data_IF_322606835403
#
_entry.id   IF_322606835403
#
_cell.length_a   1.000
_cell.length_b   1.000
_cell.length_c   1.000
_cell.angle_alpha   90.00
_cell.angle_beta   90.00
_cell.angle_gamma   90.00
#
_symmetry.space_group_name_H-M   'P 1'
#
loop_
_entity.id
_entity.type
_entity.pdbx_description
1 polymer ?
#
# COMPACT_ATOMS: atom_id res chain seq x y z
N UNK A 1 -17.34 -11.08 -3.10
CA UNK A 1 -16.38 -11.58 -3.08
C UNK A 1 -14.85 -11.58 -3.57
N UNK A 2 -13.99 -11.68 -2.65
CA UNK A 2 -12.72 -11.36 -2.99
C UNK A 2 -12.20 -12.70 -3.28
N UNK A 3 -11.16 -12.46 -4.12
CA UNK A 3 -9.85 -13.08 -4.49
C UNK A 3 -8.57 -12.60 -3.78
N UNK A 4 -7.97 -14.08 -3.79
CA UNK A 4 -6.30 -13.22 -2.92
C UNK A 4 -5.57 -13.61 -4.09
N UNK A 5 -4.61 -12.67 -4.39
CA UNK A 5 -3.41 -12.42 -5.10
C UNK A 5 -2.68 -12.22 -4.37
N UNK A 6 -1.31 -11.90 -4.94
CA UNK A 6 -0.18 -11.67 -4.64
C UNK A 6 0.20 -10.65 -5.69
N UNK A 7 0.16 -9.46 -4.93
CA UNK A 7 0.39 -8.14 -5.67
C UNK A 7 1.69 -6.80 -4.75
N UNK A 8 2.02 -5.85 -5.51
CA UNK A 8 2.55 -4.88 -5.15
C UNK A 8 1.95 -3.82 -4.56
N UNK A 9 2.26 -3.57 -2.85
CA UNK A 9 1.73 -2.49 -1.95
C UNK A 9 2.33 -1.30 -1.63
N UNK A 10 2.15 -0.07 -1.81
CA UNK A 10 2.16 0.72 -0.92
C UNK A 10 2.18 1.03 -0.10
N UNK A 11 2.57 0.74 1.00
CA UNK A 11 2.58 1.08 2.26
C UNK A 11 2.60 2.60 3.34
N UNK A 12 1.56 3.14 3.53
CA UNK A 12 1.92 4.36 4.46
C UNK A 12 1.91 3.80 6.00
N UNK A 13 3.25 4.15 6.42
CA UNK A 13 3.19 4.08 7.95
C UNK A 13 3.53 5.80 8.77
N UNK A 14 3.27 5.84 9.78
CA UNK A 14 3.54 6.90 10.25
C UNK A 14 3.97 7.06 11.79
N UNK A 15 5.10 8.01 12.21
CA UNK A 15 5.49 7.72 13.17
C UNK A 15 4.88 8.73 14.14
N UNK A 16 4.24 8.19 15.62
CA UNK A 16 4.04 8.60 16.54
C UNK A 16 4.10 8.63 17.88
N UNK A 17 4.92 9.24 18.62
CA UNK A 17 5.29 8.91 20.34
C UNK A 17 6.56 8.08 19.77
N UNK A 18 7.56 7.96 18.93
CA UNK A 18 8.33 6.83 18.75
C UNK A 18 7.61 5.08 18.26
N UNK A 19 6.06 5.20 17.79
CA UNK A 19 5.82 3.98 17.14
C UNK A 19 5.48 4.23 15.94
N UNK A 20 5.43 3.06 15.40
CA UNK A 20 5.48 3.37 13.60
C UNK A 20 4.07 2.39 13.91
N UNK A 21 3.14 3.01 12.95
CA UNK A 21 1.99 2.45 12.78
C UNK A 21 1.46 2.62 11.20
N UNK A 22 0.59 1.83 10.70
CA UNK A 22 0.49 1.53 9.52
C UNK A 22 -0.95 2.41 9.72
N UNK A 23 -1.14 3.34 8.02
CA UNK A 23 -2.12 3.97 8.33
C UNK A 23 -2.83 3.79 7.04
N UNK A 24 -2.43 2.98 5.59
CA UNK A 24 -2.94 2.84 4.97
C UNK A 24 -2.12 2.00 3.74
N UNK A 25 -2.91 1.45 2.89
CA UNK A 25 -1.97 0.34 1.74
C UNK A 25 -2.79 0.51 0.57
N UNK A 26 -1.96 1.08 -0.54
CA UNK A 26 -2.22 0.85 -1.80
C UNK A 26 -2.33 -0.22 -2.69
N UNK A 27 -2.53 -0.84 -3.40
CA UNK A 27 -2.25 -1.79 -4.76
C UNK A 27 -1.57 -1.16 -5.71
N UNK A 28 -0.71 -1.17 -6.34
CA UNK A 28 0.26 -0.84 -7.10
C UNK A 28 0.37 -1.97 -8.45
N UNK A 29 0.12 -1.50 -9.75
CA UNK A 29 0.47 -2.30 -10.97
C UNK A 29 1.50 -3.02 -11.12
N UNK A 30 2.64 -2.51 -10.65
CA UNK A 30 4.03 -3.29 -10.36
C UNK A 30 4.84 -2.13 -9.86
N UNK A 31 6.10 -2.53 -9.88
CA UNK A 31 7.37 -2.51 -8.75
C UNK A 31 7.71 -0.91 -9.44
N UNK A 32 7.88 -0.79 -10.69
CA UNK A 32 8.30 0.77 -10.98
C UNK A 32 6.96 2.06 -10.49
N UNK A 33 6.02 1.48 -10.82
CA UNK A 33 4.67 2.32 -10.35
C UNK A 33 4.71 2.61 -8.96
N UNK A 34 4.78 1.64 -8.15
CA UNK A 34 5.13 1.80 -6.69
C UNK A 34 6.04 2.92 -6.27
N UNK A 35 7.20 2.12 -6.66
CA UNK A 35 8.47 3.60 -6.54
C UNK A 35 8.24 4.59 -7.14
N UNK A 36 7.55 5.28 -8.29
CA UNK A 36 7.53 6.22 -8.41
C UNK A 36 6.50 7.19 -7.40
N UNK A 37 5.33 6.66 -7.15
CA UNK A 37 4.56 7.06 -6.29
C UNK A 37 5.28 7.23 -4.84
N UNK A 38 6.10 5.95 -4.37
CA UNK A 38 6.75 6.31 -3.26
C UNK A 38 7.67 7.86 -2.85
N UNK A 39 8.17 7.73 -4.00
CA UNK A 39 9.00 8.55 -4.42
C UNK A 39 8.11 10.29 -4.55
N UNK A 40 7.13 10.49 -5.18
CA UNK A 40 6.19 11.63 -5.25
C UNK A 40 5.74 11.97 -3.75
N UNK A 41 5.14 10.60 -3.16
CA UNK A 41 4.33 11.07 -2.00
C UNK A 41 5.94 11.21 -1.04
N UNK A 42 7.22 10.93 -0.85
CA UNK A 42 7.69 11.31 0.11
C UNK A 42 8.41 13.00 0.01
N UNK A 43 8.39 13.14 -1.21
CA UNK A 43 8.60 14.46 -1.47
C UNK A 43 7.53 15.73 -0.77
N UNK A 44 6.44 14.87 -0.83
CA UNK A 44 5.39 16.37 -0.35
C UNK A 44 4.93 15.43 1.20
N UNK A 45 5.61 14.51 1.69
CA UNK A 45 5.36 14.41 3.14
C UNK A 45 6.50 14.66 4.09
N UNK A 46 6.36 14.85 5.62
CA UNK A 46 7.47 14.98 6.68
C UNK A 46 8.36 13.72 6.63
N UNK A 47 9.49 14.26 7.74
CA UNK A 47 10.26 12.70 8.25
C UNK A 47 9.50 12.19 8.82
N UNK A 48 8.34 12.34 9.45
CA UNK A 48 7.44 11.56 10.30
C UNK A 48 6.63 10.30 9.78
N UNK A 49 6.48 10.07 8.00
CA UNK A 49 6.00 9.37 7.32
C UNK A 49 6.97 8.48 6.71
N UNK A 50 6.73 7.33 6.03
CA UNK A 50 7.36 6.38 5.54
C UNK A 50 6.00 5.48 5.14
N UNK A 51 7.06 5.38 3.53
CA UNK A 51 6.31 4.58 2.58
C UNK A 51 7.29 3.52 2.14
N UNK A 52 6.67 2.10 1.76
CA UNK A 52 7.92 0.80 1.29
C UNK A 52 6.83 0.52 0.45
N UNK A 53 7.75 -0.41 -0.68
CA UNK A 53 6.94 -1.34 -1.60
C UNK A 53 7.30 -2.48 -1.19
N UNK A 54 6.14 -3.23 -1.35
CA UNK A 54 6.25 -4.82 -0.62
C UNK A 54 5.28 -5.78 -1.76
N UNK A 55 6.04 -6.61 -1.98
CA UNK A 55 5.14 -8.13 -2.54
C UNK A 55 4.24 -8.50 -1.32
N UNK A 56 2.43 -8.28 -1.52
CA UNK A 56 2.01 -8.80 -0.80
C UNK A 56 0.87 -9.40 -0.76
N UNK A 57 -0.18 -10.90 -0.32
CA UNK A 57 -0.73 -11.14 -0.69
C UNK A 57 -2.01 -10.45 -0.04
N UNK A 58 -2.66 -9.80 -0.60
CA UNK A 58 -3.94 -9.64 -0.80
C UNK A 58 -5.36 -10.13 -1.04
N UNK A 59 -6.43 -9.56 -0.38
CA UNK A 59 -7.72 -9.99 -0.61
C UNK A 59 -8.25 -9.01 -2.05
N UNK A 60 -8.59 -9.04 -3.09
CA UNK A 60 -8.64 -8.36 -4.04
C UNK A 60 -9.99 -8.32 -3.91
N UNK A 61 -10.72 -6.94 -4.25
CA UNK A 61 -12.14 -6.89 -4.17
C UNK A 61 -12.06 -5.86 -5.73
N UNK A 62 -13.42 -5.54 -6.63
CA UNK A 62 -13.89 -4.86 -7.65
C UNK A 62 -14.83 -3.85 -7.11
N UNK A 63 -14.66 -2.49 -6.99
CA UNK A 63 -15.72 -1.47 -6.90
C UNK A 63 -16.71 -1.26 -7.80
N UNK A 64 -17.61 -0.55 -7.28
CA UNK A 64 -18.69 -0.16 -8.26
C UNK A 64 -17.96 0.41 -9.42
N UNK A 65 -17.25 0.80 -9.95
CA UNK A 65 -16.26 1.35 -11.06
C UNK A 65 -15.58 0.64 -11.78
N UNK A 66 -15.39 -0.65 -11.62
CA UNK A 66 -14.86 -1.62 -12.00
C UNK A 66 -13.22 -1.82 -11.91
N UNK A 67 -12.50 -0.93 -10.50
CA UNK A 67 -11.41 -0.78 -10.39
C UNK A 67 -11.07 -1.97 -9.25
N UNK A 68 -9.78 -2.34 -9.23
CA UNK A 68 -9.36 -3.44 -8.28
C UNK A 68 -8.88 -2.84 -7.18
N UNK A 69 -8.60 -3.26 -6.04
CA UNK A 69 -7.75 -2.69 -4.68
C UNK A 69 -7.99 -3.82 -3.79
N UNK A 70 -6.72 -3.84 -2.70
CA UNK A 70 -6.70 -4.46 -1.70
C UNK A 70 -7.67 -4.28 -0.56
N UNK A 71 -8.53 -5.29 -0.05
CA UNK A 71 -9.62 -5.10 0.80
C UNK A 71 -8.46 -5.37 2.11
N UNK A 72 -7.77 -6.47 2.39
CA UNK A 72 -6.99 -6.75 3.74
C UNK A 72 -5.61 -7.53 3.20
N UNK A 73 -4.55 -7.06 3.51
CA UNK A 73 -3.37 -7.88 3.07
C UNK A 73 -3.74 -9.30 4.16
N UNK A 74 -3.33 -9.91 3.97
CA UNK A 74 -3.15 -11.42 4.86
C UNK A 74 -1.21 -11.85 5.01
N UNK A 75 -1.33 -11.43 6.56
CA UNK A 75 -0.15 -12.40 6.81
C UNK A 75 -0.25 -13.59 7.95
N UNK A 76 0.96 -14.05 7.65
CA UNK A 76 1.10 -15.19 8.22
C UNK A 76 1.36 -15.27 9.62
#
# INVERSE_FOLDING_TARGET
MGIIETVIILSLYVYDGGNKNIEGWYHQDNLSTCLAAKRTAERNSGNQVQYTCSLEQCIMITDKTGVKHCDKIIKD
#
